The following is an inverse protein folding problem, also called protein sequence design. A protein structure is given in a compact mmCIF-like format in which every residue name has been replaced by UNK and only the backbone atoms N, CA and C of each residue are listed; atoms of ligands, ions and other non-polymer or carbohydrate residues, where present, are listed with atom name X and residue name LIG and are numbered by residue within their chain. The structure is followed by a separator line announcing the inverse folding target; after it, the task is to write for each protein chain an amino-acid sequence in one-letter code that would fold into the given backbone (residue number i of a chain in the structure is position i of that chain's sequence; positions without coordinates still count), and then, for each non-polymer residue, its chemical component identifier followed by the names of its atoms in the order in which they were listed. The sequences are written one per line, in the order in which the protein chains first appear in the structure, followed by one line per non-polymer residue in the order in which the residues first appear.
data_IF_150095631675
#
_entry.id   IF_150095631675
#
_cell.length_a   1.000
_cell.length_b   1.000
_cell.length_c   1.000
_cell.angle_alpha   90.00
_cell.angle_beta   90.00
_cell.angle_gamma   90.00
#
_symmetry.space_group_name_H-M   'P 1'
#
loop_
_entity.id
_entity.type
_entity.pdbx_description
1 polymer ?
#
# COMPACT_ATOMS: atom_id res chain seq x y z
N UNK A 1 56.36 2.94 -36.61
CA UNK A 1 55.22 3.55 -36.84
C UNK A 1 54.27 2.55 -35.56
N UNK A 2 54.05 3.36 -34.74
CA UNK A 2 52.77 2.75 -33.95
C UNK A 2 52.20 4.12 -32.91
N UNK A 3 52.91 5.07 -33.13
CA UNK A 3 52.30 5.91 -32.57
C UNK A 3 51.05 6.59 -32.24
N UNK A 4 50.61 6.77 -33.55
CA UNK A 4 48.98 6.93 -33.75
C UNK A 4 48.02 5.92 -33.30
N UNK A 5 48.49 4.41 -33.07
CA UNK A 5 47.67 3.49 -32.51
C UNK A 5 47.68 3.69 -31.19
N UNK A 6 48.30 3.96 -30.28
CA UNK A 6 49.15 4.24 -29.39
C UNK A 6 48.04 5.80 -28.83
N UNK A 7 47.90 6.67 -29.35
CA UNK A 7 47.56 8.11 -28.96
C UNK A 7 46.03 7.59 -29.25
N UNK A 8 44.94 7.30 -30.85
CA UNK A 8 43.78 7.02 -30.64
C UNK A 8 43.64 5.99 -29.43
N UNK A 9 44.07 4.99 -28.98
CA UNK A 9 43.59 3.93 -27.91
C UNK A 9 43.96 4.83 -26.44
N UNK A 10 44.50 6.20 -26.44
CA UNK A 10 44.40 6.46 -25.38
C UNK A 10 43.05 7.45 -25.31
N UNK A 11 43.04 8.09 -26.64
CA UNK A 11 41.60 9.06 -26.44
C UNK A 11 40.53 8.41 -26.03
N UNK A 12 40.29 7.01 -26.77
CA UNK A 12 38.90 5.93 -26.44
C UNK A 12 38.82 5.79 -24.87
N UNK A 13 40.17 5.36 -24.29
CA UNK A 13 39.99 4.75 -22.74
C UNK A 13 39.83 6.38 -22.20
N UNK A 14 39.96 7.82 -22.39
CA UNK A 14 39.57 8.77 -21.83
C UNK A 14 38.37 9.10 -21.62
N UNK A 15 37.89 9.13 -22.99
CA UNK A 15 36.09 8.69 -23.73
C UNK A 15 35.59 7.98 -23.01
N UNK A 16 35.94 6.55 -22.86
CA UNK A 16 35.29 5.80 -21.61
C UNK A 16 35.42 5.98 -20.28
N UNK A 17 36.47 6.65 -19.44
CA UNK A 17 36.30 6.72 -18.59
C UNK A 17 35.54 8.03 -18.26
N UNK A 18 35.39 9.53 -19.10
CA UNK A 18 34.66 10.09 -18.69
C UNK A 18 32.97 9.66 -18.70
N UNK A 19 32.45 8.67 -19.85
CA UNK A 19 31.61 8.20 -19.92
C UNK A 19 30.91 7.09 -18.77
N UNK A 20 32.21 6.79 -18.04
CA UNK A 20 31.84 5.60 -17.05
C UNK A 20 31.70 6.48 -15.84
N UNK A 21 32.47 7.76 -15.97
CA UNK A 21 32.35 8.93 -14.87
C UNK A 21 30.71 9.58 -14.59
N UNK A 22 29.86 9.36 -15.79
CA UNK A 22 28.83 10.31 -15.75
C UNK A 22 27.64 9.14 -15.57
N UNK A 23 27.68 7.62 -16.12
CA UNK A 23 26.75 7.04 -16.08
C UNK A 23 26.92 6.75 -14.75
N UNK A 24 27.68 5.78 -14.00
CA UNK A 24 27.44 5.65 -12.61
C UNK A 24 26.83 5.90 -11.57
N UNK A 25 27.32 7.81 -11.65
CA UNK A 25 26.18 8.39 -10.55
C UNK A 25 24.22 8.64 -11.15
N UNK A 26 24.38 8.69 -12.61
CA UNK A 26 23.25 8.75 -13.38
C UNK A 26 22.60 7.82 -13.24
N UNK A 27 23.09 6.51 -13.02
CA UNK A 27 22.08 5.07 -12.56
C UNK A 27 22.15 4.73 -11.13
N UNK A 28 22.54 5.12 -10.04
CA UNK A 28 22.58 5.58 -9.19
C UNK A 28 21.07 6.29 -8.70
N UNK A 29 21.55 7.21 -9.28
CA UNK A 29 20.55 8.56 -8.68
C UNK A 29 18.83 7.31 -9.87
N UNK A 30 19.12 7.16 -10.94
CA UNK A 30 17.96 6.67 -11.56
C UNK A 30 17.22 5.37 -10.22
N UNK A 31 18.55 4.60 -9.83
CA UNK A 31 17.63 3.63 -9.26
C UNK A 31 17.22 4.19 -7.55
N UNK A 32 17.76 5.52 -7.35
CA UNK A 32 17.17 5.50 -5.70
C UNK A 32 15.35 6.30 -6.37
N UNK A 33 15.41 7.14 -7.53
CA UNK A 33 14.15 8.15 -7.84
C UNK A 33 13.09 6.98 -7.59
N UNK A 34 13.69 5.83 -8.49
CA UNK A 34 12.83 4.84 -8.83
C UNK A 34 12.22 3.81 -7.83
N UNK A 35 12.95 3.57 -6.45
CA UNK A 35 12.91 3.11 -5.55
C UNK A 35 11.40 4.12 -4.66
N UNK A 36 12.23 5.29 -4.00
CA UNK A 36 10.93 6.41 -3.78
C UNK A 36 9.96 6.66 -4.14
N UNK A 37 9.61 6.44 -5.47
CA UNK A 37 8.21 6.73 -6.38
C UNK A 37 7.67 5.46 -6.35
N UNK A 38 7.95 4.21 -6.37
CA UNK A 38 7.30 2.85 -6.16
C UNK A 38 6.64 3.21 -4.83
N UNK A 39 6.89 3.36 -3.86
CA UNK A 39 7.01 3.32 -2.28
C UNK A 39 6.29 4.60 -2.35
N UNK A 40 5.93 6.10 -2.96
CA UNK A 40 4.85 7.24 -2.71
C UNK A 40 3.83 6.38 -3.70
N UNK A 41 3.51 5.67 -4.28
CA UNK A 41 2.48 5.83 -5.12
C UNK A 41 1.89 4.05 -4.38
N UNK A 42 2.44 3.12 -3.56
CA UNK A 42 1.96 2.48 -2.92
C UNK A 42 1.23 3.03 -1.97
N UNK A 43 2.15 4.13 -0.56
CA UNK A 43 1.54 4.87 0.32
C UNK A 43 -0.20 5.39 -0.12
N UNK A 44 0.41 6.06 -1.35
CA UNK A 44 -0.91 6.75 -1.64
C UNK A 44 -2.13 5.80 -2.09
N UNK A 45 -1.81 4.52 -2.81
CA UNK A 45 -3.33 3.77 -3.09
C UNK A 45 -3.42 3.15 -2.09
N UNK A 46 -2.99 2.64 -0.74
CA UNK A 46 -3.57 2.39 0.37
C UNK A 46 -4.55 3.41 1.69
N UNK A 47 -3.75 4.54 1.17
CA UNK A 47 -4.31 6.01 1.80
C UNK A 47 -5.66 6.21 1.45
N UNK A 48 -5.97 6.14 -0.18
CA UNK A 48 -7.12 6.05 -0.95
C UNK A 48 -7.75 5.24 -0.81
N UNK A 49 -7.56 3.18 -0.93
CA UNK A 49 -8.08 2.72 -0.24
C UNK A 49 -8.92 2.78 1.01
N UNK A 50 -7.74 2.84 2.14
CA UNK A 50 -8.39 3.41 3.89
C UNK A 50 -9.45 4.03 4.10
N UNK A 51 -8.73 5.22 3.35
CA UNK A 51 -9.88 6.80 3.42
C UNK A 51 -11.41 6.27 3.09
N UNK A 52 -11.42 5.61 1.74
CA UNK A 52 -12.15 5.04 1.29
C UNK A 52 -13.50 4.02 1.61
N UNK A 53 -12.97 3.29 2.84
CA UNK A 53 -13.56 1.74 3.44
C UNK A 53 -13.89 2.84 4.49
N UNK A 54 -13.55 3.90 5.25
CA UNK A 54 -13.37 4.46 6.65
C UNK A 54 -14.78 5.49 6.36
N UNK A 55 -14.66 6.19 5.06
CA UNK A 55 -15.83 7.17 4.68
C UNK A 55 -17.05 6.50 4.56
N UNK A 56 -17.05 4.94 3.51
CA UNK A 56 -18.48 3.98 3.25
C UNK A 56 -18.67 3.48 4.85
N UNK A 57 -17.77 3.00 5.57
CA UNK A 57 -18.29 2.79 6.87
C UNK A 57 -18.79 3.49 7.67
N UNK A 58 -18.70 5.02 7.33
CA UNK A 58 -19.37 5.94 8.12
C UNK A 58 -20.60 6.68 7.16
N UNK A 59 -21.14 6.32 5.87
CA UNK A 59 -22.11 6.39 5.04
C UNK A 59 -23.08 5.24 5.26
N UNK A 60 -22.44 3.98 5.35
CA UNK A 60 -23.41 2.71 6.03
C UNK A 60 -23.88 2.65 7.43
N UNK A 61 -22.93 3.37 8.47
CA UNK A 61 -23.21 3.66 9.61
C UNK A 61 -24.71 4.87 9.64
N UNK A 62 -24.57 5.65 8.98
CA UNK A 62 -25.40 6.57 9.42
C UNK A 62 -26.64 6.56 8.56
N UNK A 63 -26.55 5.62 7.60
CA UNK A 63 -27.44 5.01 6.73
C UNK A 63 -28.90 4.17 7.23
N UNK A 64 -28.49 3.58 8.60
CA UNK A 64 -28.99 3.19 9.26
C UNK A 64 -29.29 1.52 9.35
N UNK A 65 -29.83 1.23 10.25
CA UNK A 65 -29.80 -0.95 10.63
C UNK A 65 -29.81 -1.64 8.84
N UNK A 66 -29.37 -2.42 8.81
CA UNK A 66 -29.37 -3.62 7.46
C UNK A 66 -29.31 -2.67 6.26
N UNK A 67 -28.09 -1.43 6.27
CA UNK A 67 -27.89 -0.80 4.86
C UNK A 67 -26.24 -1.47 4.68
N UNK A 68 -26.44 -1.50 3.80
CA UNK A 68 -25.11 -2.13 3.11
C UNK A 68 -24.35 -1.69 1.77
N UNK A 69 -23.21 -1.39 1.29
CA UNK A 69 -22.64 -1.33 0.40
C UNK A 69 -21.55 -2.01 0.00
N UNK A 70 -21.07 -2.48 -0.86
CA UNK A 70 -19.98 -3.39 -1.42
C UNK A 70 -18.81 -2.19 -2.18
N UNK A 71 -17.55 -2.82 -2.09
CA UNK A 71 -16.86 -2.01 -2.65
C UNK A 71 -15.56 -2.35 -3.35
N UNK A 72 -15.27 -2.28 -4.41
CA UNK A 72 -14.13 -2.93 -5.38
C UNK A 72 -13.13 -2.00 -5.04
N UNK A 73 -12.02 -3.05 -4.32
CA UNK A 73 -10.63 -2.25 -3.73
C UNK A 73 -9.51 -3.10 -4.61
N UNK A 74 -9.02 -3.13 -4.86
CA UNK A 74 -7.72 -3.54 -5.30
C UNK A 74 -6.57 -3.35 -4.70
N UNK A 75 -6.13 -4.52 -4.15
CA UNK A 75 -5.25 -4.47 -3.12
C UNK A 75 -4.02 -4.70 -3.78
N UNK A 76 -2.57 -3.82 -3.41
CA UNK A 76 -1.31 -4.10 -3.79
C UNK A 76 -0.88 -5.35 -3.37
N UNK A 77 -0.16 -6.00 -4.01
CA UNK A 77 0.85 -7.12 -3.65
C UNK A 77 1.59 -7.14 -2.15
N UNK A 78 2.03 -6.05 -1.69
CA UNK A 78 3.09 -5.64 -0.44
C UNK A 78 1.96 -5.90 0.56
N UNK A 79 0.44 -5.69 0.65
CA UNK A 79 -0.50 -5.82 1.53
C UNK A 79 -0.10 -7.23 2.18
N UNK A 80 0.78 -7.59 3.82
CA UNK A 80 0.58 -8.79 4.17
C UNK A 80 -1.07 -8.98 4.74
N UNK A 81 -1.19 -8.05 5.70
CA UNK A 81 -2.41 -8.22 6.83
C UNK A 81 -3.12 -7.04 6.75
N UNK A 82 -4.19 -7.00 7.27
CA UNK A 82 -5.26 -6.06 7.38
C UNK A 82 -6.11 -6.76 8.46
N UNK A 83 -6.26 -5.59 10.10
CA UNK A 83 -6.77 -5.82 11.10
C UNK A 83 -7.54 -4.66 11.56
N UNK A 84 -8.62 -5.21 12.54
CA UNK A 84 -9.03 -3.48 13.26
C UNK A 84 -8.73 -4.11 14.42
N UNK A 85 -8.48 -2.15 15.23
CA UNK A 85 -8.16 -2.83 17.35
C UNK A 85 -8.77 -2.34 17.14
N UNK A 86 -9.68 -2.51 18.75
CA UNK A 86 -10.08 -1.69 19.46
C UNK A 86 -11.44 -1.26 18.95
N UNK A 87 -11.86 -2.26 17.53
CA UNK A 87 -13.36 -1.87 17.08
C UNK A 87 -13.16 -0.77 16.28
N UNK A 88 -12.16 0.29 16.37
CA UNK A 88 -11.96 1.91 15.92
C UNK A 88 -10.73 2.00 14.83
N UNK A 89 -9.36 1.47 14.70
CA UNK A 89 -8.53 1.61 13.80
C UNK A 89 -8.58 0.46 13.18
N UNK A 90 -8.67 0.82 11.57
CA UNK A 90 -8.23 -0.24 10.94
C UNK A 90 -7.21 0.27 10.49
N UNK A 91 -6.29 -0.87 10.29
CA UNK A 91 -4.66 -1.44 10.14
C UNK A 91 -4.53 -1.72 8.93
N UNK A 92 -3.31 -1.44 8.14
CA UNK A 92 -2.48 -2.14 6.71
C UNK A 92 -1.10 -1.78 7.49
N UNK A 93 -0.72 -3.96 7.58
CA UNK A 93 0.34 -3.93 7.23
C UNK A 93 1.15 -4.26 5.97
N UNK A 94 2.04 -3.57 5.82
CA UNK A 94 2.95 -4.17 4.43
C UNK A 94 4.14 -4.13 4.69
N UNK A 95 4.42 -5.18 3.37
CA UNK A 95 6.36 -5.50 3.21
C UNK A 95 6.75 -4.27 2.69
N UNK A 96 7.62 -3.90 3.66
CA UNK A 96 8.97 -2.38 2.33
C UNK A 96 10.30 -3.04 2.87
N UNK A 97 11.24 -2.53 1.55
CA UNK A 97 12.56 -3.04 1.74
C UNK A 97 13.01 -2.50 2.92
N UNK A 98 12.85 -2.05 4.04
CA UNK A 98 13.63 -1.55 5.54
C UNK A 98 12.71 -2.55 6.52
N UNK A 99 11.73 -2.98 6.12
CA UNK A 99 10.94 -3.41 6.95
C UNK A 99 9.27 -3.82 6.84
N UNK A 100 8.72 -4.11 7.98
CA UNK A 100 6.78 -4.22 7.90
C UNK A 100 6.65 -2.58 8.45
N UNK A 101 5.69 -1.83 7.48
CA UNK A 101 5.42 -0.85 7.89
C UNK A 101 3.85 -0.96 8.40
N UNK A 102 3.57 -0.07 8.82
CA UNK A 102 1.85 -0.19 9.28
C UNK A 102 1.06 1.15 8.89
N UNK A 103 0.02 1.37 8.65
CA UNK A 103 -0.85 2.18 7.98
C UNK A 103 -2.35 2.28 9.06
N UNK A 104 -2.33 3.29 9.75
CA UNK A 104 -3.41 3.51 10.64
C UNK A 104 -4.28 4.38 10.32
N UNK A 105 -5.50 3.75 10.33
CA UNK A 105 -6.91 4.65 9.80
C UNK A 105 -7.58 5.09 10.55
N UNK A 106 -8.41 5.94 11.77
CA UNK A 106 -9.61 5.99 12.40
C UNK A 106 -10.54 6.48 12.04
N UNK A 107 -11.46 5.08 12.96
CA UNK A 107 -13.14 5.24 12.37
C UNK A 107 -13.69 5.49 13.69
N UNK A 108 -14.54 7.00 13.53
CA UNK A 108 -15.40 7.32 14.08
C UNK A 108 -16.30 6.47 15.00
N UNK A 109 -16.69 5.22 14.16
CA UNK A 109 -17.98 4.06 14.41
C UNK A 109 -17.04 3.17 14.81
N UNK A 110 -18.04 2.41 15.59
CA UNK A 110 -17.50 1.11 15.58
C UNK A 110 -17.55 0.17 14.35
N UNK A 111 -16.47 -0.44 14.10
CA UNK A 111 -16.19 -1.55 13.53
C UNK A 111 -15.38 -2.72 13.86
N UNK A 112 -16.44 -3.77 13.52
CA UNK A 112 -16.07 -5.08 13.44
C UNK A 112 -16.05 -6.35 12.29
N UNK A 113 -15.14 -7.45 12.67
CA UNK A 113 -15.23 -8.15 11.38
C UNK A 113 -15.56 -9.87 12.40
N UNK A 114 -15.62 -10.76 11.39
CA UNK A 114 -16.19 -12.30 11.61
C UNK A 114 -14.94 -13.02 12.33
N UNK A 115 -13.39 -12.21 12.23
CA UNK A 115 -12.66 -13.25 13.14
C UNK A 115 -11.80 -12.18 14.10
N UNK A 116 -12.45 -11.95 15.13
CA UNK A 116 -12.05 -11.60 16.39
C UNK A 116 -11.24 -12.25 17.11
N UNK A 117 -9.78 -12.04 17.56
CA UNK A 117 -8.97 -12.64 18.68
C UNK A 117 -9.12 -11.32 19.98
N UNK A 118 -10.25 -11.18 21.12
CA UNK A 118 -10.08 -10.10 21.66
C UNK A 118 -10.47 -8.65 21.25
N UNK A 119 -9.24 -7.77 21.37
CA UNK A 119 -9.72 -6.10 20.81
C UNK A 119 -8.61 -6.35 19.22
N UNK A 120 -8.45 -7.21 18.32
CA UNK A 120 -8.15 -7.45 17.62
C UNK A 120 -8.68 -7.92 16.33
N UNK A 121 -9.22 -7.27 15.46
CA UNK A 121 -10.13 -8.53 14.22
C UNK A 121 -9.30 -8.31 12.82
N UNK A 122 -9.09 -9.65 12.48
CA UNK A 122 -8.31 -9.62 11.61
C UNK A 122 -9.33 -10.01 10.25
N UNK A 123 -8.68 -9.67 9.16
CA UNK A 123 -9.57 -9.32 7.74
C UNK A 123 -8.19 -9.99 6.66
N UNK A 124 -7.95 -11.11 6.98
CA UNK A 124 -7.06 -12.06 6.09
C UNK A 124 -7.48 -12.48 4.66
N UNK A 125 -8.77 -12.44 4.50
CA UNK A 125 -9.33 -12.64 3.58
C UNK A 125 -9.43 -11.48 2.42
N UNK A 126 -9.04 -10.30 2.88
CA UNK A 126 -9.19 -9.22 2.19
C UNK A 126 -7.76 -8.60 1.72
N UNK A 127 -6.79 -9.24 2.84
CA UNK A 127 -5.17 -8.81 2.55
C UNK A 127 -4.82 -9.70 1.46
N UNK A 128 -5.57 -10.60 0.45
CA UNK A 128 -5.09 -10.97 -0.27
C UNK A 128 -4.65 -9.92 -1.92
N UNK A 129 -3.58 -10.41 -2.80
CA UNK A 129 -3.40 -9.08 -3.68
C UNK A 129 -4.62 -9.42 -5.07
N UNK A 130 -4.70 -8.21 -5.99
CA UNK A 130 -5.83 -8.26 -6.71
C UNK A 130 -7.21 -7.19 -6.65
N UNK A 131 -8.28 -7.77 -7.52
CA UNK A 131 -9.59 -7.29 -6.51
C UNK A 131 -10.25 -7.75 -5.80
N UNK A 132 -10.24 -7.66 -5.04
CA UNK A 132 -11.13 -7.57 -3.75
C UNK A 132 -12.55 -6.85 -3.33
N UNK A 133 -13.59 -7.50 -3.28
CA UNK A 133 -14.44 -7.08 -3.03
C UNK A 133 -14.95 -6.69 -1.51
N UNK A 134 -14.91 -5.09 -1.02
CA UNK A 134 -15.26 -5.51 0.69
C UNK A 134 -16.45 -5.45 1.08
N UNK A 135 -17.27 -5.97 1.61
CA UNK A 135 -18.91 -5.67 2.15
C UNK A 135 -18.58 -5.23 3.33
N UNK A 136 -19.42 -3.68 3.53
CA UNK A 136 -19.61 -3.10 4.43
C UNK A 136 -21.06 -2.78 4.52
N UNK A 137 -21.32 -3.48 6.03
CA UNK A 137 -22.88 -3.76 6.27
C UNK A 137 -23.19 -3.32 7.91
N UNK A 138 -24.47 -2.49 8.31
CA UNK A 138 -24.67 -2.05 9.17
C UNK A 138 -25.30 -2.93 9.89
N UNK A 139 -24.76 -3.35 11.38
CA UNK A 139 -25.30 -4.22 12.54
C UNK A 139 -25.45 -3.70 13.61
N UNK A 140 -26.27 -4.98 14.23
CA UNK A 140 -26.85 -5.24 15.60
C UNK A 140 -28.06 -3.42 15.81
N UNK A 141 -28.89 -3.02 15.36
CA UNK A 141 -29.77 -1.92 15.56
C UNK A 141 -28.70 -0.31 14.90
N UNK A 142 -28.30 -0.39 13.83
CA UNK A 142 -27.30 0.12 13.41
C UNK A 142 -26.40 1.33 14.95
N UNK A 143 -25.58 0.27 15.97
CA UNK A 143 -24.91 0.65 16.67
C UNK A 143 -23.01 0.21 16.37
N UNK A 144 -22.86 -0.58 14.74
CA UNK A 144 -21.90 -0.78 14.94
C UNK A 144 -21.69 -0.84 13.39
N UNK A 145 -20.40 -1.20 12.74
CA UNK A 145 -20.45 -1.82 11.13
C UNK A 145 -19.50 -3.02 10.98
N UNK A 146 -20.27 -4.01 10.39
CA UNK A 146 -19.47 -4.99 10.22
C UNK A 146 -18.88 -5.28 8.65
N UNK A 147 -17.64 -5.79 8.40
CA UNK A 147 -16.55 -5.19 7.49
C UNK A 147 -16.12 -7.00 7.17
N UNK A 148 -17.08 -7.66 5.74
CA UNK A 148 -15.79 -8.49 5.43
C UNK A 148 -16.25 -8.73 3.97
N UNK A 149 -15.47 -9.94 3.53
CA UNK A 149 -15.57 -10.04 2.22
C UNK A 149 -16.76 -10.69 1.49
N UNK A 150 -17.27 -9.66 0.07
CA UNK A 150 -18.23 -9.98 -0.24
C UNK A 150 -18.49 -11.23 -1.42
#
# INVERSE_FOLDING_TARGET
MNANKSQSAFEYLMIIAITLGIIVPTTYLFFSYASESNVQILDSQINQIGRNVIETVKVVYFSGEGSKITLDASMPKNVKDIYIISNRELVFKMESAIGDIEMVFFSPVKIVSNECSGDICKLTDLAVSGLNKVKIESVNKGAQVLISKA
#
